data_IF_459123718498
#
_entry.id   IF_459123718498
#
_cell.length_a   1.000
_cell.length_b   1.000
_cell.length_c   1.000
_cell.angle_alpha   90.00
_cell.angle_beta   90.00
_cell.angle_gamma   90.00
#
_symmetry.space_group_name_H-M   'P 1'
#
loop_
_entity.id
_entity.type
_entity.pdbx_description
1 polymer ?
#
# COMPACT_ATOMS: atom_id res chain seq x y z
N UNK A 1 56.10 59.36 -35.71
CA UNK A 1 55.06 58.41 -36.49
C UNK A 1 54.44 57.26 -36.44
N UNK A 2 55.23 56.59 -37.02
CA UNK A 2 55.44 55.02 -37.07
C UNK A 2 55.08 54.09 -35.69
N UNK A 3 55.91 54.34 -34.86
CA UNK A 3 55.28 53.78 -33.43
C UNK A 3 54.12 53.79 -33.08
N UNK A 4 53.35 55.05 -33.23
CA UNK A 4 51.74 55.89 -32.68
C UNK A 4 51.10 54.61 -33.88
N UNK A 5 51.25 54.36 -34.98
CA UNK A 5 50.21 53.91 -35.91
C UNK A 5 50.36 52.18 -35.08
N UNK A 6 51.34 51.84 -35.20
CA UNK A 6 51.44 50.21 -35.15
C UNK A 6 51.03 50.00 -33.17
N UNK A 7 50.68 50.85 -32.57
CA UNK A 7 50.09 51.12 -31.18
C UNK A 7 48.53 50.92 -31.36
N UNK A 8 47.68 51.89 -32.31
CA UNK A 8 46.64 51.73 -32.65
C UNK A 8 45.71 50.90 -33.37
N UNK A 9 46.45 49.95 -34.27
CA UNK A 9 45.87 48.77 -34.72
C UNK A 9 46.72 47.65 -34.12
N UNK A 10 47.37 47.57 -33.03
CA UNK A 10 47.47 46.88 -31.87
C UNK A 10 45.75 46.90 -31.13
N UNK A 11 45.89 47.64 -30.79
CA UNK A 11 44.82 48.21 -29.65
C UNK A 11 43.86 47.55 -30.77
N UNK A 12 43.17 48.22 -31.87
CA UNK A 12 42.09 47.82 -32.72
C UNK A 12 42.01 46.32 -32.96
N UNK A 13 42.59 45.92 -33.29
CA UNK A 13 42.72 44.43 -33.19
C UNK A 13 42.37 43.22 -31.75
N UNK A 14 42.95 43.87 -30.61
CA UNK A 14 42.85 43.41 -29.18
C UNK A 14 41.33 43.57 -29.20
N UNK A 15 40.73 45.08 -29.62
CA UNK A 15 39.33 45.28 -29.29
C UNK A 15 38.25 44.59 -30.30
N UNK A 16 38.89 44.39 -31.47
CA UNK A 16 38.26 43.30 -32.51
C UNK A 16 38.02 42.06 -31.94
N UNK A 17 39.22 41.20 -31.40
CA UNK A 17 39.15 39.75 -30.90
C UNK A 17 38.40 39.45 -29.48
N UNK A 18 38.10 40.42 -28.89
CA UNK A 18 37.63 40.69 -27.42
C UNK A 18 35.92 41.14 -28.17
N UNK A 19 36.03 41.36 -28.86
CA UNK A 19 34.49 41.75 -29.04
C UNK A 19 33.80 40.65 -30.18
N UNK A 20 34.38 40.07 -31.03
CA UNK A 20 34.18 39.10 -31.44
C UNK A 20 34.10 37.79 -30.49
N UNK A 21 35.07 37.25 -29.51
CA UNK A 21 34.49 36.86 -28.41
C UNK A 21 33.42 36.62 -27.33
N UNK A 22 33.06 37.74 -27.03
CA UNK A 22 31.83 38.32 -26.65
C UNK A 22 30.72 38.13 -27.68
N UNK A 23 30.76 38.43 -28.53
CA UNK A 23 29.53 37.89 -29.30
C UNK A 23 29.34 36.51 -29.81
N UNK A 24 30.77 35.90 -30.10
CA UNK A 24 30.24 34.36 -30.03
C UNK A 24 29.44 33.61 -28.71
N UNK A 25 30.23 34.07 -27.86
CA UNK A 25 29.61 33.69 -25.89
C UNK A 25 28.13 34.04 -26.20
N UNK A 26 27.67 35.04 -26.44
CA UNK A 26 26.42 35.55 -26.62
C UNK A 26 25.57 35.19 -27.40
N UNK A 27 25.76 34.43 -28.57
CA UNK A 27 25.34 33.62 -29.62
C UNK A 27 25.40 32.14 -29.42
N UNK A 28 25.91 31.40 -28.56
CA UNK A 28 25.99 30.36 -27.86
C UNK A 28 25.04 30.53 -26.90
N UNK A 29 25.06 31.20 -26.29
CA UNK A 29 24.22 30.92 -25.17
C UNK A 29 22.62 31.43 -25.19
N UNK A 30 22.36 32.09 -26.12
CA UNK A 30 20.99 32.12 -26.95
C UNK A 30 20.72 31.11 -27.55
N UNK A 31 21.61 30.52 -28.20
CA UNK A 31 21.39 28.99 -29.09
C UNK A 31 21.13 28.15 -27.94
N UNK A 32 21.73 28.17 -27.14
CA UNK A 32 21.42 26.88 -25.61
C UNK A 32 20.00 27.48 -25.45
N UNK A 33 19.93 28.64 -25.15
CA UNK A 33 18.49 28.93 -24.51
C UNK A 33 17.73 28.49 -25.33
N UNK A 34 17.68 28.80 -26.59
CA UNK A 34 16.52 28.96 -27.69
C UNK A 34 16.37 26.98 -27.54
N UNK A 35 17.58 26.00 -27.74
CA UNK A 35 17.21 24.74 -27.84
C UNK A 35 17.11 24.06 -26.12
N UNK A 36 16.81 24.58 -25.08
CA UNK A 36 16.66 24.35 -24.00
C UNK A 36 15.21 24.83 -23.73
N UNK A 37 14.45 25.94 -24.32
CA UNK A 37 12.77 26.03 -24.40
C UNK A 37 12.29 24.93 -25.45
N UNK A 38 12.73 25.04 -26.84
CA UNK A 38 12.33 24.09 -27.45
C UNK A 38 12.35 22.85 -27.06
N UNK A 39 13.34 22.25 -26.30
CA UNK A 39 13.13 20.63 -25.91
C UNK A 39 12.34 20.75 -24.56
N UNK A 40 11.54 21.74 -23.84
CA UNK A 40 11.04 21.90 -22.93
C UNK A 40 9.60 22.13 -23.09
N UNK A 41 9.47 22.69 -24.26
CA UNK A 41 8.04 22.74 -25.48
C UNK A 41 7.72 21.37 -25.60
N UNK A 42 8.48 20.67 -26.92
CA UNK A 42 8.22 19.58 -26.66
C UNK A 42 8.02 18.41 -25.53
N UNK A 43 8.81 18.31 -24.94
CA UNK A 43 8.61 17.53 -23.59
C UNK A 43 6.93 17.69 -22.79
N UNK A 44 6.83 19.30 -22.63
CA UNK A 44 5.37 19.60 -22.34
C UNK A 44 4.10 19.49 -23.54
N UNK A 45 4.48 19.38 -24.19
CA UNK A 45 3.46 18.91 -25.23
C UNK A 45 3.18 17.42 -25.11
N UNK A 46 4.40 16.32 -25.14
CA UNK A 46 4.18 14.72 -25.45
C UNK A 46 3.50 14.43 -23.64
N UNK A 47 3.69 15.44 -22.75
CA UNK A 47 3.47 15.04 -21.42
C UNK A 47 1.94 14.99 -21.81
N UNK A 48 1.48 16.20 -22.46
CA UNK A 48 0.03 16.82 -23.25
C UNK A 48 -0.89 15.38 -23.83
N UNK A 49 -0.19 15.02 -24.95
CA UNK A 49 -1.02 13.52 -25.57
C UNK A 49 -0.93 12.69 -24.15
N UNK A 50 -0.05 12.59 -23.64
CA UNK A 50 -0.50 11.58 -22.85
C UNK A 50 -1.25 11.52 -21.79
N UNK A 51 -1.37 12.69 -21.54
CA UNK A 51 -2.60 13.15 -20.53
C UNK A 51 -4.05 12.74 -21.63
N UNK A 52 -4.31 13.19 -22.42
CA UNK A 52 -5.40 13.41 -23.69
C UNK A 52 -5.94 11.66 -23.77
N UNK A 53 -4.62 11.17 -24.18
CA UNK A 53 -4.66 9.81 -23.87
C UNK A 53 -4.97 9.16 -22.80
N UNK A 54 -4.44 9.41 -21.89
CA UNK A 54 -5.16 8.60 -20.67
C UNK A 54 -6.95 9.03 -20.13
N UNK A 55 -7.25 10.09 -20.71
CA UNK A 55 -8.54 10.84 -20.33
C UNK A 55 -9.85 9.82 -21.37
N UNK A 56 -8.91 9.96 -22.44
CA UNK A 56 -9.43 9.24 -23.69
C UNK A 56 -9.65 7.48 -23.35
N UNK A 57 -8.90 6.60 -23.07
CA UNK A 57 -8.49 5.65 -22.04
C UNK A 57 -9.66 5.50 -21.24
N UNK A 58 -10.08 6.59 -20.16
CA UNK A 58 -11.11 6.35 -19.14
C UNK A 58 -12.71 6.83 -19.65
N UNK A 59 -12.59 6.97 -20.35
CA UNK A 59 -14.20 7.05 -21.24
C UNK A 59 -14.58 6.23 -21.90
N UNK A 60 -13.64 5.11 -22.54
CA UNK A 60 -13.09 3.99 -23.18
C UNK A 60 -13.16 2.77 -21.94
N UNK A 61 -13.29 3.09 -20.51
CA UNK A 61 -13.21 2.25 -19.79
C UNK A 61 -14.97 1.77 -19.05
N UNK A 62 -14.72 0.50 -19.05
CA UNK A 62 -16.19 0.17 -18.51
C UNK A 62 -16.40 -0.96 -17.72
N UNK A 63 -15.13 -1.37 -17.17
CA UNK A 63 -14.84 -1.69 -16.17
C UNK A 63 -13.63 -1.20 -15.01
N UNK A 64 -14.05 -1.76 -13.72
CA UNK A 64 -12.81 -0.69 -12.93
C UNK A 64 -11.48 -1.73 -13.26
N UNK A 65 -11.32 -2.51 -14.03
CA UNK A 65 -10.10 -3.19 -14.85
C UNK A 65 -9.42 -2.84 -16.04
N UNK A 66 -10.43 -2.03 -16.39
CA UNK A 66 -10.00 -1.52 -17.97
C UNK A 66 -9.25 0.22 -17.68
N UNK A 67 -9.13 0.55 -16.18
CA UNK A 67 -8.51 1.68 -16.10
C UNK A 67 -7.21 1.99 -15.72
N UNK A 68 -6.39 0.59 -16.14
CA UNK A 68 -5.24 0.03 -16.32
C UNK A 68 -4.66 0.74 -17.66
N UNK A 69 -5.16 1.10 -18.58
CA UNK A 69 -4.91 1.62 -19.91
C UNK A 69 -5.15 3.58 -19.78
N UNK A 70 -5.66 3.92 -18.29
CA UNK A 70 -5.57 5.42 -18.36
C UNK A 70 -4.33 5.42 -17.26
N UNK A 71 -4.60 4.87 -16.37
CA UNK A 71 -3.43 4.74 -15.46
C UNK A 71 -2.09 4.68 -15.61
N UNK A 72 -1.32 3.93 -16.98
CA UNK A 72 -0.34 4.16 -17.45
C UNK A 72 0.00 5.07 -18.14
N UNK A 73 -1.17 5.78 -19.20
CA UNK A 73 -0.70 7.00 -19.56
C UNK A 73 -0.53 8.15 -18.90
N UNK A 74 -1.56 8.43 -17.73
CA UNK A 74 -1.31 9.37 -16.89
C UNK A 74 -0.06 9.51 -16.34
N UNK A 75 0.35 7.83 -16.09
CA UNK A 75 2.02 7.68 -15.45
C UNK A 75 2.89 8.54 -16.30
N UNK A 76 2.89 8.24 -17.88
CA UNK A 76 3.77 8.46 -18.30
C UNK A 76 3.95 9.97 -18.68
N UNK A 77 3.15 10.47 -18.73
CA UNK A 77 2.40 12.30 -18.71
C UNK A 77 3.12 12.87 -17.00
N UNK A 78 2.98 12.34 -15.88
CA UNK A 78 3.56 12.16 -14.88
C UNK A 78 4.75 12.18 -14.62
N UNK A 79 5.66 11.27 -15.17
CA UNK A 79 7.49 10.85 -15.71
C UNK A 79 7.83 12.31 -16.68
N UNK A 80 7.06 12.95 -17.47
CA UNK A 80 7.15 13.92 -18.75
C UNK A 80 7.41 14.98 -17.58
N UNK A 81 6.07 15.33 -16.81
CA UNK A 81 5.87 16.37 -16.50
C UNK A 81 5.56 16.40 -15.08
N UNK A 82 6.44 16.22 -14.14
CA UNK A 82 6.61 15.93 -12.38
C UNK A 82 5.80 16.70 -11.67
N UNK A 83 5.94 17.90 -12.13
CA UNK A 83 5.31 19.28 -11.84
C UNK A 83 3.75 19.48 -11.93
N UNK A 84 3.09 18.98 -13.26
CA UNK A 84 1.98 19.13 -13.79
C UNK A 84 0.47 18.42 -12.45
N UNK A 85 -0.02 19.60 -12.04
CA UNK A 85 -0.73 19.17 -11.22
C UNK A 85 -1.77 18.32 -11.30
N UNK A 86 -2.29 18.91 -12.23
CA UNK A 86 -3.62 18.18 -12.84
C UNK A 86 -3.43 16.47 -13.49
N UNK A 87 -2.27 16.09 -13.78
CA UNK A 87 -2.17 14.78 -13.64
C UNK A 87 -2.17 14.02 -12.50
N UNK A 88 -1.72 14.57 -11.38
CA UNK A 88 -1.82 13.95 -10.15
C UNK A 88 -3.54 13.66 -9.57
N UNK A 89 -4.25 14.63 -9.90
CA UNK A 89 -5.02 14.64 -9.69
C UNK A 89 -6.84 13.44 -10.81
N UNK A 90 -6.05 13.74 -11.78
CA UNK A 90 -6.58 12.54 -12.77
C UNK A 90 -6.41 11.32 -12.14
N UNK A 91 -5.08 11.01 -12.24
CA UNK A 91 -4.42 9.76 -11.75
C UNK A 91 -5.23 9.08 -10.35
N UNK A 92 -5.26 10.24 -8.92
CA UNK A 92 -5.67 9.43 -8.20
C UNK A 92 -7.66 9.17 -8.21
N UNK A 93 -8.24 10.12 -9.14
CA UNK A 93 -9.48 9.56 -9.51
C UNK A 93 -9.60 8.35 -10.15
N UNK A 94 -9.07 8.19 -11.16
CA UNK A 94 -8.68 6.36 -11.52
C UNK A 94 -8.43 5.46 -11.26
N UNK A 95 -7.44 5.96 -10.11
CA UNK A 95 -7.19 4.77 -8.79
C UNK A 95 -8.42 4.74 -8.17
N UNK A 96 -8.63 5.82 -7.66
CA UNK A 96 -9.95 5.40 -7.11
C UNK A 96 -10.91 4.17 -7.36
N UNK A 97 -11.24 4.72 -8.68
CA UNK A 97 -12.18 3.75 -9.44
C UNK A 97 -11.84 2.62 -9.87
N UNK A 98 -10.68 2.72 -9.84
CA UNK A 98 -9.98 1.13 -9.64
C UNK A 98 -9.52 0.17 -8.39
N UNK A 99 -10.28 1.15 -7.01
CA UNK A 99 -9.97 0.36 -5.99
C UNK A 99 -8.66 0.27 -5.69
N UNK A 100 -7.91 1.34 -6.09
CA UNK A 100 -6.35 1.28 -5.97
C UNK A 100 -6.25 2.52 -4.35
N UNK A 101 -6.80 2.75 -3.71
CA UNK A 101 -7.51 3.33 -2.46
C UNK A 101 -6.04 3.88 -2.25
N UNK A 102 -5.01 3.59 -1.76
CA UNK A 102 -3.28 3.64 -1.00
C UNK A 102 -2.50 4.85 -2.04
N UNK A 103 -2.86 4.12 -3.43
CA UNK A 103 -2.74 4.90 -4.48
C UNK A 103 -2.60 6.64 -4.99
N UNK A 104 -4.14 6.08 -4.95
CA UNK A 104 -5.11 7.61 -4.85
C UNK A 104 -4.79 8.64 -3.56
N UNK A 105 -4.77 7.74 -2.48
CA UNK A 105 -4.43 9.02 -1.69
C UNK A 105 -2.95 9.59 -1.85
N UNK A 106 -2.16 8.94 -2.09
CA UNK A 106 -0.58 9.52 -2.30
C UNK A 106 -0.24 10.12 -3.63
N UNK A 107 -1.43 9.96 -4.71
CA UNK A 107 -1.52 11.02 -5.68
C UNK A 107 -2.33 12.29 -5.67
N UNK A 108 -3.34 12.05 -4.75
CA UNK A 108 -3.74 13.65 -3.94
C UNK A 108 -3.06 14.35 -2.96
N UNK A 109 -2.44 13.47 -2.49
CA UNK A 109 -1.23 14.27 -1.33
C UNK A 109 -0.58 15.37 -2.57
N UNK A 110 -0.14 14.48 -3.43
CA UNK A 110 0.75 15.55 -4.34
C UNK A 110 -0.08 16.52 -5.03
N UNK A 111 -0.96 16.23 -5.78
CA UNK A 111 -1.59 17.27 -5.88
C UNK A 111 -1.74 18.61 -5.27
N UNK A 112 -2.47 18.72 -4.17
CA UNK A 112 -2.42 19.21 -2.74
C UNK A 112 -1.28 20.06 -2.49
N UNK A 113 -0.31 19.53 -2.79
CA UNK A 113 1.22 20.05 -2.75
C UNK A 113 1.55 21.29 -3.79
N UNK A 114 1.10 20.75 -5.27
CA UNK A 114 1.76 21.39 -6.65
C UNK A 114 0.58 22.68 -6.79
N UNK A 115 -0.90 22.64 -5.99
CA UNK A 115 -1.67 23.62 -6.12
C UNK A 115 -2.75 23.34 -5.11
N UNK A 116 -2.32 24.06 -3.83
CA UNK A 116 -2.96 24.25 -2.81
C UNK A 116 -3.72 25.40 -2.56
N UNK A 117 -4.17 26.15 -3.98
CA UNK A 117 -5.29 26.93 -3.35
C UNK A 117 -6.11 26.94 -5.16
N UNK A 118 -6.31 25.30 -5.20
CA UNK A 118 -7.09 25.11 -6.51
C UNK A 118 -8.65 24.96 -5.96
N UNK A 119 -9.51 25.00 -6.49
CA UNK A 119 -11.28 25.02 -6.53
C UNK A 119 -11.43 23.47 -5.81
N UNK A 120 -10.47 23.03 -6.32
CA UNK A 120 -11.25 20.95 -5.44
C UNK A 120 -10.16 21.18 -4.52
N UNK A 121 -9.20 21.55 -3.84
CA UNK A 121 -8.61 21.75 -2.65
C UNK A 121 -9.42 21.24 -1.73
N UNK A 122 -9.98 21.79 -1.18
CA UNK A 122 -11.06 21.63 -0.50
C UNK A 122 -12.13 20.09 -0.10
N UNK A 123 -12.36 19.47 -1.62
CA UNK A 123 -12.52 18.32 -2.11
C UNK A 123 -12.03 17.28 -1.91
N UNK A 124 -10.43 17.55 -2.52
CA UNK A 124 -9.69 16.60 -2.43
C UNK A 124 -9.14 16.13 -1.24
N UNK A 125 -9.17 17.05 -0.22
CA UNK A 125 -8.97 16.89 1.39
C UNK A 125 -9.69 15.81 1.82
N UNK A 126 -11.23 16.10 1.30
CA UNK A 126 -12.01 15.21 1.82
C UNK A 126 -12.28 14.04 1.55
N UNK A 127 -11.84 13.87 0.14
CA UNK A 127 -11.70 12.37 -0.30
C UNK A 127 -10.67 11.75 -0.11
N UNK A 128 -9.07 12.55 0.30
CA UNK A 128 -8.13 11.94 1.03
C UNK A 128 -8.40 11.00 1.95
N UNK A 129 -9.54 11.75 3.22
CA UNK A 129 -9.83 10.76 4.59
C UNK A 129 -10.45 10.01 4.37
N UNK A 130 -11.16 9.59 3.41
CA UNK A 130 -12.28 8.83 2.83
C UNK A 130 -11.45 7.65 1.73
N UNK A 131 -10.33 8.07 1.51
CA UNK A 131 -9.20 7.03 0.69
C UNK A 131 -8.75 6.42 1.41
N UNK A 132 -8.09 6.90 2.88
CA UNK A 132 -7.28 6.70 3.81
C UNK A 132 -8.39 5.29 4.67
N UNK A 133 -9.24 5.96 4.91
CA UNK A 133 -10.37 4.89 5.80
C UNK A 133 -10.50 3.33 4.56
N UNK A 134 -10.70 3.67 3.22
CA UNK A 134 -11.47 2.49 2.52
C UNK A 134 -9.78 1.89 2.38
N UNK A 135 -8.82 2.00 2.02
CA UNK A 135 -7.15 1.84 2.03
C UNK A 135 -7.31 1.17 3.74
N UNK A 136 -7.33 1.48 4.44
CA UNK A 136 -6.98 0.50 5.47
C UNK A 136 -7.91 -0.24 6.32
N UNK A 137 -9.30 -0.53 5.41
CA UNK A 137 -9.73 -2.10 5.20
C UNK A 137 -9.73 -2.90 3.51
N UNK A 138 -8.57 -1.97 2.73
CA UNK A 138 -7.83 -3.49 2.31
C UNK A 138 -7.23 -4.35 2.20
N UNK A 139 -7.52 -5.43 2.25
CA UNK A 139 -6.46 -6.51 2.42
C UNK A 139 -5.96 -7.08 1.48
N UNK A 140 -4.35 -7.17 1.66
CA UNK A 140 -3.42 -7.31 0.69
C UNK A 140 -2.73 -8.65 1.26
N UNK A 141 -2.05 -10.00 0.50
CA UNK A 141 -1.54 -10.87 0.58
C UNK A 141 -0.22 -10.45 1.88
N UNK A 142 0.43 -9.29 1.52
CA UNK A 142 1.55 -8.82 2.37
C UNK A 142 0.80 -8.20 3.65
N UNK A 143 -0.13 -7.64 3.68
CA UNK A 143 -0.88 -7.61 4.75
C UNK A 143 -1.35 -8.49 5.44
N UNK A 144 -2.10 -9.26 4.77
CA UNK A 144 -2.88 -10.19 5.53
C UNK A 144 -1.86 -11.05 6.46
N UNK A 145 -0.69 -11.04 5.40
CA UNK A 145 0.77 -11.53 6.30
C UNK A 145 1.57 -11.48 8.00
N UNK A 146 1.18 -9.70 7.30
CA UNK A 146 1.63 -9.02 8.41
C UNK A 146 0.51 -8.75 9.63
N UNK A 147 -0.85 -9.13 9.01
CA UNK A 147 -1.78 -8.96 10.63
C UNK A 147 -1.27 -10.22 11.31
N UNK A 148 -1.38 -11.65 10.57
CA UNK A 148 -1.14 -12.21 11.20
C UNK A 148 0.44 -12.50 11.61
N UNK A 149 0.99 -12.25 11.26
CA UNK A 149 2.32 -11.95 11.98
C UNK A 149 2.22 -10.93 13.11
N UNK A 150 1.36 -10.08 12.96
CA UNK A 150 1.10 -9.43 14.55
C UNK A 150 -0.19 -9.81 15.70
N UNK A 151 -0.74 -11.07 15.29
CA UNK A 151 -1.18 -11.54 16.27
C UNK A 151 -0.87 -12.61 16.85
N UNK A 152 0.87 -12.77 17.03
CA UNK A 152 1.53 -13.11 18.05
C UNK A 152 1.47 -12.40 19.07
N UNK A 153 1.47 -10.79 18.85
CA UNK A 153 1.41 -9.51 20.27
C UNK A 153 0.05 -9.83 20.49
N UNK A 154 -0.54 -10.81 21.66
CA UNK A 154 -1.83 -10.99 22.35
C UNK A 154 -1.93 -9.51 22.56
N UNK A 155 -0.65 -8.10 22.72
CA UNK A 155 -1.28 -7.09 23.60
C UNK A 155 -1.94 -6.08 22.15
N UNK A 156 -1.91 -6.62 21.48
CA UNK A 156 -2.19 -5.71 20.20
C UNK A 156 -3.55 -6.04 19.67
N UNK A 157 -4.57 -6.86 20.26
CA UNK A 157 -5.47 -7.57 20.14
C UNK A 157 -6.63 -7.96 21.26
N UNK A 158 -7.63 -7.31 20.51
CA UNK A 158 -9.09 -7.63 21.68
C UNK A 158 -10.02 -8.63 21.36
N UNK A 159 -10.46 -9.37 22.01
CA UNK A 159 -11.93 -10.39 21.97
C UNK A 159 -12.77 -9.53 21.91
N UNK A 160 -13.69 -9.37 20.95
CA UNK A 160 -15.19 -8.76 20.84
C UNK A 160 -16.51 -9.84 20.36
N UNK A 161 -16.54 -10.26 21.67
CA UNK A 161 -17.96 -10.92 21.95
C UNK A 161 -18.91 -11.93 22.97
N UNK A 162 -19.97 -12.00 22.88
CA UNK A 162 -20.71 -12.88 24.22
C UNK A 162 -20.33 -13.86 23.87
N UNK A 163 -19.15 -14.95 24.44
CA UNK A 163 -19.15 -16.19 24.60
C UNK A 163 -20.34 -16.63 25.85
N UNK A 164 -21.61 -17.32 25.53
CA UNK A 164 -21.77 -17.87 26.61
C UNK A 164 -21.16 -19.81 26.80
N UNK A 165 -20.91 -19.80 27.63
CA UNK A 165 -19.83 -21.25 28.33
C UNK A 165 -18.51 -21.34 28.14
N UNK A 166 -17.58 -21.46 29.15
CA UNK A 166 -16.40 -21.35 29.17
C UNK A 166 -15.19 -20.06 29.10
N UNK A 167 -14.58 -19.04 29.36
CA UNK A 167 -14.17 -18.54 29.84
C UNK A 167 -12.46 -18.78 29.39
N UNK A 168 -12.18 -17.98 28.23
CA UNK A 168 -10.83 -17.58 28.26
C UNK A 168 -9.87 -18.94 27.95
N UNK A 169 -9.63 -19.45 26.85
CA UNK A 169 -8.59 -20.19 26.18
C UNK A 169 -7.27 -19.93 25.20
N UNK A 170 -7.51 -18.91 24.58
CA UNK A 170 -6.54 -17.98 24.21
C UNK A 170 -5.34 -17.01 24.50
N UNK A 171 -4.82 -17.38 25.40
CA UNK A 171 -3.65 -16.67 25.78
C UNK A 171 -3.05 -15.76 25.22
N UNK A 172 -2.65 -15.78 23.91
CA UNK A 172 -1.72 -14.98 23.13
C UNK A 172 -1.11 -15.98 21.94
N UNK A 173 -0.75 -15.41 21.02
CA UNK A 173 0.10 -15.82 20.01
C UNK A 173 1.42 -15.74 19.78
N UNK A 174 1.83 -16.75 19.16
CA UNK A 174 3.46 -16.65 18.95
C UNK A 174 3.71 -16.36 17.54
N UNK A 175 5.02 -15.43 16.82
CA UNK A 175 5.20 -15.90 14.99
C UNK A 175 6.68 -16.69 15.28
N UNK A 176 7.31 -17.43 15.10
CA UNK A 176 8.82 -17.98 14.47
C UNK A 176 8.35 -18.73 12.82
N UNK A 177 9.65 -17.28 12.61
CA UNK A 177 9.13 -17.84 10.34
C UNK A 177 7.81 -17.79 9.85
N UNK A 178 7.47 -18.77 9.30
CA UNK A 178 6.33 -18.92 8.93
C UNK A 178 5.48 -19.35 9.41
N UNK A 179 5.84 -19.59 10.93
CA UNK A 179 5.26 -19.95 12.17
C UNK A 179 4.22 -19.53 13.35
N UNK A 180 2.75 -19.02 13.47
CA UNK A 180 1.96 -18.80 14.56
C UNK A 180 1.48 -19.92 15.20
N UNK A 181 2.31 -19.97 16.73
CA UNK A 181 1.64 -20.46 17.62
C UNK A 181 0.27 -19.90 18.29
N UNK A 182 -0.44 -20.52 18.91
CA UNK A 182 -1.40 -20.01 19.79
C UNK A 182 -1.24 -20.60 21.39
N UNK A 183 -1.17 -20.18 22.12
CA UNK A 183 -1.08 -20.15 23.42
C UNK A 183 -2.18 -20.34 24.15
N UNK A 184 -2.58 -20.90 24.56
CA UNK A 184 -3.81 -21.66 25.47
C UNK A 184 -4.08 -20.97 26.84
N UNK A 185 -4.65 -20.93 28.10
CA UNK A 185 -5.09 -21.13 29.31
C UNK A 185 -6.10 -22.18 29.30
N UNK A 186 -5.62 -23.24 29.80
CA UNK A 186 -6.06 -24.33 30.25
C UNK A 186 -6.12 -24.25 31.96
N UNK A 187 -7.85 -23.87 32.05
CA UNK A 187 -7.61 -24.08 33.86
C UNK A 187 -6.87 -25.62 34.82
N UNK A 188 -7.06 -26.48 33.74
CA UNK A 188 -6.70 -27.70 34.44
C UNK A 188 -5.44 -28.54 34.47
N UNK A 189 -4.13 -27.26 33.63
CA UNK A 189 -3.00 -28.39 34.12
C UNK A 189 -1.96 -26.97 33.57
N UNK A 190 -1.20 -26.38 34.63
CA UNK A 190 -0.27 -25.67 34.22
C UNK A 190 0.55 -26.06 32.93
N UNK A 191 0.92 -25.17 32.09
CA UNK A 191 1.67 -25.04 31.25
C UNK A 191 2.14 -25.83 29.95
N UNK A 192 1.78 -26.66 29.11
CA UNK A 192 1.28 -27.32 27.97
C UNK A 192 1.69 -25.99 26.65
N UNK A 193 2.68 -26.17 25.96
CA UNK A 193 2.74 -25.98 24.50
C UNK A 193 2.88 -26.37 23.21
N UNK A 194 1.75 -26.58 22.76
CA UNK A 194 1.77 -27.88 21.44
C UNK A 194 2.09 -26.63 20.48
N UNK A 195 3.37 -27.39 19.59
CA UNK A 195 3.43 -26.96 18.37
C UNK A 195 2.38 -27.36 16.79
N UNK A 196 2.74 -26.71 15.81
CA UNK A 196 1.37 -26.52 14.91
C UNK A 196 2.11 -26.68 13.27
N UNK A 197 1.61 -27.16 12.38
CA UNK A 197 1.49 -26.92 11.12
C UNK A 197 0.23 -26.33 9.98
N UNK A 198 0.58 -26.16 9.17
CA UNK A 198 0.23 -24.63 8.27
C UNK A 198 -0.11 -25.06 6.92
N UNK A 199 -1.73 -24.08 6.50
CA UNK A 199 -1.97 -23.90 5.27
C UNK A 199 -2.48 -22.33 4.85
N UNK A 200 -1.74 -21.24 4.46
CA UNK A 200 -1.95 -20.24 3.80
C UNK A 200 -2.57 -19.69 2.63
N UNK A 201 -3.93 -19.22 2.34
CA UNK A 201 -4.59 -19.79 1.02
C UNK A 201 -5.10 -18.33 1.58
N UNK A 202 -5.26 -17.32 0.31
CA UNK A 202 -5.99 -16.43 -0.02
C UNK A 202 -6.61 -15.37 1.14
N UNK A 203 -5.99 -14.81 1.84
CA UNK A 203 -6.33 -14.09 3.04
C UNK A 203 -6.90 -14.85 4.25
N UNK A 204 -7.02 -16.36 4.13
CA UNK A 204 -7.59 -17.11 5.43
C UNK A 204 -5.87 -18.15 5.67
N UNK A 205 -6.11 -18.28 6.96
CA UNK A 205 -4.74 -19.07 8.03
C UNK A 205 -5.95 -19.95 8.21
N UNK A 206 -5.65 -21.35 7.90
CA UNK A 206 -5.93 -22.64 8.92
C UNK A 206 -4.96 -23.48 9.60
N UNK A 207 -5.46 -23.48 10.89
CA UNK A 207 -4.25 -24.08 12.07
C UNK A 207 -5.75 -25.25 11.98
N UNK A 208 -4.57 -26.58 12.03
CA UNK A 208 -4.95 -28.14 12.39
C UNK A 208 -4.62 -28.13 13.48
N UNK A 209 -5.65 -28.60 15.03
CA UNK A 209 -5.10 -28.72 16.54
C UNK A 209 -5.61 -30.08 17.02
N UNK A 210 -4.78 -30.56 17.48
CA UNK A 210 -5.48 -32.26 18.08
C UNK A 210 -4.63 -31.87 19.76
N UNK A 211 -5.46 -31.89 20.26
CA UNK A 211 -4.84 -32.01 21.39
C UNK A 211 -5.84 -33.15 22.34
N UNK A 212 -4.85 -34.23 22.76
CA UNK A 212 -5.18 -35.90 23.53
C UNK A 212 -5.37 -35.13 24.79
N UNK A 213 -6.04 -35.05 25.24
CA UNK A 213 -6.45 -35.29 26.73
C UNK A 213 -6.19 -36.72 27.65
N UNK A 214 -5.05 -36.96 28.26
CA UNK A 214 -4.60 -37.16 29.19
C UNK A 214 -5.75 -36.90 30.55
N UNK A 215 -6.55 -37.61 31.08
CA UNK A 215 -6.90 -37.96 32.41
C UNK A 215 -8.07 -37.43 32.40
N UNK A 216 -9.31 -37.50 31.84
CA UNK A 216 -10.82 -36.95 31.86
C UNK A 216 -11.81 -38.30 31.38
N UNK A 217 -11.08 -39.38 30.63
CA UNK A 217 -12.29 -40.35 30.21
C UNK A 217 -11.60 -41.91 30.36
N UNK A 218 -10.37 -41.98 31.29
CA UNK A 218 -9.78 -43.08 31.49
C UNK A 218 -9.50 -43.82 30.46
N UNK A 219 -9.28 -43.61 28.98
CA UNK A 219 -8.91 -43.98 27.94
C UNK A 219 -7.74 -42.78 27.32
N UNK A 220 -7.27 -42.88 26.05
CA UNK A 220 -6.81 -41.62 25.11
C UNK A 220 -8.37 -41.21 24.66
N UNK A 221 -7.86 -39.60 24.98
CA UNK A 221 -9.73 -39.07 24.07
C UNK A 221 -8.57 -37.85 23.32
N UNK A 222 -8.88 -38.08 22.05
CA UNK A 222 -8.31 -37.16 21.29
C UNK A 222 -9.41 -36.34 20.84
N UNK A 223 -9.27 -35.04 21.79
CA UNK A 223 -9.94 -33.65 21.38
C UNK A 223 -9.23 -32.93 19.88
N UNK A 224 -9.95 -33.31 18.80
CA UNK A 224 -9.31 -32.75 18.10
C UNK A 224 -9.81 -30.89 18.21
N UNK A 225 -8.83 -29.94 16.96
CA UNK A 225 -9.97 -28.58 16.96
C UNK A 225 -9.20 -27.73 16.17
N UNK A 226 -9.97 -27.44 15.06
CA UNK A 226 -9.43 -26.99 14.00
C UNK A 226 -9.59 -25.74 14.04
N UNK A 227 -8.69 -24.64 13.86
CA UNK A 227 -8.82 -23.14 13.97
C UNK A 227 -8.89 -22.74 12.58
N UNK A 228 -9.69 -21.80 11.64
CA UNK A 228 -9.26 -20.76 10.55
C UNK A 228 -9.40 -19.28 10.51
N UNK A 229 -8.78 -18.69 10.46
CA UNK A 229 -8.49 -17.41 10.70
C UNK A 229 -8.81 -16.97 9.58
N UNK A 230 -9.74 -16.12 9.17
CA UNK A 230 -10.35 -15.33 8.20
C UNK A 230 -10.09 -13.95 8.48
N UNK A 231 -9.11 -12.95 7.63
CA UNK A 231 -9.10 -11.50 7.93
C UNK A 231 -10.53 -10.67 7.44
N UNK A 232 -10.76 -10.03 7.92
CA UNK A 232 -12.33 -9.46 7.95
C UNK A 232 -11.74 -7.74 7.24
N UNK A 233 -11.05 -7.66 8.17
CA UNK A 233 -10.10 -6.15 7.75
C UNK A 233 -9.02 -5.76 8.48
N UNK A 234 -7.95 -5.29 7.86
CA UNK A 234 -6.80 -4.39 9.23
C UNK A 234 -6.65 -4.69 10.23
N UNK A 235 -7.72 -4.10 10.68
CA UNK A 235 -8.13 -4.17 12.20
C UNK A 235 -9.02 -5.56 12.94
N UNK A 236 -9.54 -6.55 12.52
CA UNK A 236 -10.54 -7.35 12.53
C UNK A 236 -10.09 -9.13 12.18
N UNK A 237 -9.93 -9.65 12.71
CA UNK A 237 -9.94 -11.07 12.20
C UNK A 237 -10.89 -11.75 13.04
N UNK A 238 -11.77 -12.75 12.02
CA UNK A 238 -12.65 -13.49 13.02
C UNK A 238 -12.17 -14.96 12.59
N UNK A 239 -12.93 -15.75 14.25
CA UNK A 239 -12.17 -17.17 13.83
C UNK A 239 -12.82 -18.47 13.99
N UNK A 240 -13.17 -18.74 13.21
CA UNK A 240 -13.90 -20.03 12.68
C UNK A 240 -13.50 -21.13 13.34
N UNK A 241 -13.75 -21.72 14.81
CA UNK A 241 -13.29 -23.01 15.71
C UNK A 241 -14.13 -24.00 15.59
N UNK A 242 -13.94 -24.94 15.23
CA UNK A 242 -14.58 -26.35 14.72
C UNK A 242 -14.04 -27.08 15.67
N UNK A 243 -14.22 -27.84 16.96
CA UNK A 243 -14.13 -28.68 17.57
C UNK A 243 -14.90 -29.63 17.78
N UNK A 244 -14.11 -30.93 17.57
CA UNK A 244 -13.93 -32.37 17.89
C UNK A 244 -13.94 -32.82 18.95
N UNK A 245 -15.15 -33.26 19.63
CA UNK A 245 -15.29 -34.00 21.05
C UNK A 245 -15.41 -35.21 21.16
N UNK A 246 -14.59 -36.20 21.78
CA UNK A 246 -15.15 -37.82 22.03
C UNK A 246 -15.96 -37.66 23.05
N UNK A 247 -17.50 -37.19 23.05
CA UNK A 247 -18.40 -37.91 23.83
C UNK A 247 -18.26 -39.48 23.48
N UNK A 248 -18.01 -40.03 24.80
CA UNK A 248 -18.08 -41.39 24.64
C UNK A 248 -19.27 -41.94 23.98
N UNK A 249 -18.52 -42.35 21.96
CA UNK A 249 -20.05 -42.11 21.03
C UNK A 249 -19.34 -41.73 19.84
N UNK A 250 -19.56 -41.63 18.85
CA UNK A 250 -19.13 -40.79 17.46
C UNK A 250 -18.94 -39.31 17.77
N UNK A 251 -17.51 -39.13 16.64
CA UNK A 251 -16.83 -37.72 17.38
C UNK A 251 -18.48 -36.54 16.88
N UNK A 252 -18.46 -35.75 17.74
CA UNK A 252 -19.83 -34.22 17.30
C UNK A 252 -18.68 -33.31 17.22
N UNK A 253 -18.52 -32.48 15.74
CA UNK A 253 -18.17 -31.36 15.65
C UNK A 253 -19.51 -30.26 16.44
N UNK A 254 -18.50 -29.26 16.98
CA UNK A 254 -19.09 -27.99 16.89
C UNK A 254 -18.35 -26.98 16.56
N UNK A 255 -18.66 -26.34 15.72
CA UNK A 255 -18.70 -24.80 15.08
C UNK A 255 -18.89 -23.35 16.05
N UNK A 256 -17.92 -22.74 16.21
CA UNK A 256 -17.74 -21.82 17.03
C UNK A 256 -17.05 -20.53 16.95
N UNK A 257 -17.59 -19.08 16.51
CA UNK A 257 -17.24 -17.94 16.29
C UNK A 257 -16.62 -16.81 16.70
N UNK A 258 -15.48 -16.44 16.82
CA UNK A 258 -14.71 -15.61 17.59
C UNK A 258 -14.23 -14.51 16.67
N UNK A 259 -14.78 -13.19 17.28
CA UNK A 259 -14.41 -12.12 16.67
C UNK A 259 -13.16 -11.09 17.59
N UNK A 260 -12.40 -11.01 16.65
CA UNK A 260 -10.43 -10.19 17.40
C UNK A 260 -10.98 -8.80 16.26
N UNK A 261 -10.21 -7.28 17.38
CA UNK A 261 -10.28 -6.32 16.84
C UNK A 261 -8.75 -5.70 17.42
N UNK A 262 -8.17 -5.05 16.39
CA UNK A 262 -6.49 -4.82 16.57
C UNK A 262 -6.82 -3.28 17.95
N UNK A 263 -6.05 -3.31 18.73
CA UNK A 263 -6.06 -2.54 19.42
C UNK A 263 -5.10 -1.83 19.14
N UNK A 264 -5.38 -0.01 18.65
CA UNK A 264 -4.31 1.15 18.65
C UNK A 264 -3.81 1.49 19.53
N UNK A 265 -2.45 0.98 20.11
CA UNK A 265 -1.69 1.45 21.43
C UNK A 265 -0.99 2.82 20.60
#
# INVERSE_FOLDING_TARGET
MSTYKNLIIFIEEVTMKKTKTFYLVSVLAVSVLLLSTANAGAVAEEARRHMDRGLAAVEMAKTPDDYERAISEFEKARSLAPDWADVYYNLALIQEKAGKYGDAVVNFKKYLRLAPNSNEAAEVKSLINKLEFKAEQEITKEVALDIFGSLSDSTKWRFIGKSSAYRNWVKGFRRDRDRIFITYICDIQRGTTSNFGRELEDETLTLKYIMSFFNFCGKDCDVGAQYIFEIVSKNKVQVKAIELWPKIGPIEQETKYYTFEYIRI
#
